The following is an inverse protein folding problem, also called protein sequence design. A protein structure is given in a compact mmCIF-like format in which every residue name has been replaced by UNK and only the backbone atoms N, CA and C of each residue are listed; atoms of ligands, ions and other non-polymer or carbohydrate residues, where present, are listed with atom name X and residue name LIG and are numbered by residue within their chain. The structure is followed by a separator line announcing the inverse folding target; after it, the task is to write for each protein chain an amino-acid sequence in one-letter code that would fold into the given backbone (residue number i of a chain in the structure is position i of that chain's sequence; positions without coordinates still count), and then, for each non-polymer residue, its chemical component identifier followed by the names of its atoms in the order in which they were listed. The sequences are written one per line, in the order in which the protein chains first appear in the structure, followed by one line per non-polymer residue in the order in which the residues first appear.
data_IF_897639359926
#
_entry.id   IF_897639359926
#
_cell.length_a   1.000
_cell.length_b   1.000
_cell.length_c   1.000
_cell.angle_alpha   90.00
_cell.angle_beta   90.00
_cell.angle_gamma   90.00
#
_symmetry.space_group_name_H-M   'P 1'
#
loop_
_entity.id
_entity.type
_entity.pdbx_description
1 polymer ?
#
# COMPACT_ATOMS: atom_id res chain seq x y z
N UNK A 1 18.79 -2.31 25.05
CA UNK A 1 18.58 -1.49 26.36
C UNK A 1 17.96 -1.49 26.97
N UNK A 2 18.32 -1.02 28.12
CA UNK A 2 17.93 -1.27 29.55
C UNK A 2 16.51 -0.18 29.68
N UNK A 3 15.80 -1.17 30.33
CA UNK A 3 14.25 0.30 31.10
C UNK A 3 14.32 1.44 31.54
N UNK A 4 15.47 1.42 31.93
CA UNK A 4 15.45 2.95 32.20
C UNK A 4 15.94 4.15 31.54
N UNK A 5 17.03 3.38 30.44
CA UNK A 5 17.31 4.55 29.34
C UNK A 5 16.50 4.88 28.52
N UNK A 6 15.15 4.13 28.23
CA UNK A 6 13.86 4.48 27.48
C UNK A 6 13.11 5.65 28.47
N UNK A 7 13.07 5.31 29.39
CA UNK A 7 12.31 6.34 30.51
C UNK A 7 12.97 7.47 30.69
N UNK A 8 14.06 7.95 30.63
CA UNK A 8 14.94 8.86 30.96
C UNK A 8 15.04 9.33 29.53
N UNK A 9 15.05 8.85 28.09
CA UNK A 9 14.37 9.69 26.95
C UNK A 9 12.99 10.29 26.79
N UNK A 10 12.15 9.56 27.50
CA UNK A 10 10.71 10.39 27.14
C UNK A 10 10.67 11.36 27.88
N UNK A 11 10.66 11.31 29.58
CA UNK A 11 11.25 12.36 29.98
C UNK A 11 11.83 13.56 29.56
N UNK A 12 12.64 13.12 28.86
CA UNK A 12 13.56 14.46 28.09
C UNK A 12 13.38 14.56 26.79
N UNK A 13 11.75 13.69 25.94
CA UNK A 13 11.49 14.27 25.08
C UNK A 13 9.88 15.12 25.12
N UNK A 14 9.72 14.74 26.40
CA UNK A 14 8.34 15.36 27.04
C UNK A 14 8.66 16.80 27.36
N UNK A 15 9.49 17.10 28.23
CA UNK A 15 9.95 18.42 28.52
C UNK A 15 10.17 19.54 27.61
N UNK A 16 10.33 19.31 26.83
CA UNK A 16 11.11 20.10 25.59
C UNK A 16 10.32 20.62 24.42
N UNK A 17 9.27 21.34 24.17
CA UNK A 17 7.55 20.86 23.23
C UNK A 17 7.92 21.45 21.82
N UNK A 18 9.04 22.19 21.48
CA UNK A 18 9.32 22.49 20.40
C UNK A 18 10.31 22.06 19.22
N UNK A 19 11.66 23.29 19.78
CA UNK A 19 12.57 23.28 19.16
C UNK A 19 13.44 21.74 19.41
N UNK A 20 13.04 20.31 20.35
CA UNK A 20 13.90 19.21 20.39
C UNK A 20 13.67 18.28 19.46
N UNK A 21 11.94 19.17 19.09
CA UNK A 21 11.11 17.76 18.14
C UNK A 21 11.61 18.42 17.14
N UNK A 22 12.04 19.79 16.57
CA UNK A 22 12.49 20.24 15.00
C UNK A 22 13.89 19.74 15.38
N UNK A 23 14.53 20.08 15.79
CA UNK A 23 15.78 19.11 16.31
C UNK A 23 15.91 17.82 15.35
N UNK A 24 15.00 16.65 16.19
CA UNK A 24 15.20 15.64 16.25
C UNK A 24 14.25 15.28 14.57
N UNK A 25 13.45 15.86 14.27
CA UNK A 25 12.97 15.83 12.85
C UNK A 25 14.07 16.22 11.92
N UNK A 26 14.79 17.34 11.99
CA UNK A 26 15.62 17.32 10.73
C UNK A 26 16.87 16.54 10.92
N UNK A 27 17.28 16.01 12.26
CA UNK A 27 17.85 14.90 12.06
C UNK A 27 17.77 13.70 11.81
N UNK A 28 15.91 12.67 11.54
CA UNK A 28 15.87 11.79 11.43
C UNK A 28 15.61 12.38 9.87
N UNK A 29 15.44 13.47 8.83
CA UNK A 29 15.60 13.60 7.34
C UNK A 29 16.85 13.43 7.17
N UNK A 30 18.01 13.92 7.77
CA UNK A 30 19.51 13.58 7.55
C UNK A 30 19.84 12.58 7.33
N UNK A 31 19.43 11.39 8.40
CA UNK A 31 18.91 9.83 8.68
C UNK A 31 18.94 9.06 7.47
N UNK A 32 17.67 9.81 7.20
CA UNK A 32 17.05 8.82 5.81
C UNK A 32 17.47 9.18 4.99
N UNK A 33 18.20 10.50 4.65
CA UNK A 33 18.75 10.75 3.26
C UNK A 33 20.06 9.91 3.08
N UNK A 34 20.85 9.80 4.31
CA UNK A 34 21.52 8.87 4.19
C UNK A 34 21.44 7.24 4.25
N UNK A 35 20.11 7.18 4.37
CA UNK A 35 19.98 5.44 4.11
C UNK A 35 19.51 5.44 2.30
N UNK A 36 19.21 6.20 1.39
CA UNK A 36 19.12 6.42 0.23
C UNK A 36 19.96 6.75 -0.50
N UNK A 37 21.39 6.83 0.56
CA UNK A 37 22.53 7.26 -0.82
C UNK A 37 23.45 5.56 -0.83
N UNK A 38 23.84 5.40 -1.44
CA UNK A 38 25.00 4.54 -2.22
C UNK A 38 26.23 4.94 -2.07
N UNK A 39 26.59 5.91 -2.20
CA UNK A 39 28.01 6.77 -1.81
C UNK A 39 27.96 7.40 -0.28
N UNK A 40 28.37 7.22 0.70
CA UNK A 40 28.87 7.68 2.02
C UNK A 40 29.75 8.53 1.57
N UNK A 41 30.62 8.93 0.96
CA UNK A 41 31.88 9.91 0.87
C UNK A 41 31.11 11.18 -0.35
N UNK A 42 30.23 10.84 -0.66
CA UNK A 42 29.66 11.69 -2.17
C UNK A 42 28.58 12.74 -0.99
N UNK A 43 27.87 11.72 -0.09
CA UNK A 43 27.05 12.02 1.03
C UNK A 43 27.62 13.12 1.84
N UNK A 44 28.61 12.72 2.38
CA UNK A 44 29.21 13.77 3.78
C UNK A 44 29.96 15.17 2.95
N UNK A 45 30.45 14.65 1.73
CA UNK A 45 30.79 15.82 0.78
C UNK A 45 29.79 17.06 0.81
N UNK A 46 28.45 16.50 0.28
CA UNK A 46 27.15 17.09 -0.39
C UNK A 46 26.53 17.27 1.60
N UNK A 47 26.75 17.02 2.47
CA UNK A 47 26.56 18.02 3.82
C UNK A 47 27.30 18.93 4.20
N UNK A 48 28.54 19.06 4.10
CA UNK A 48 29.76 19.89 4.10
C UNK A 48 29.37 21.42 3.05
N UNK A 49 29.20 20.69 2.23
CA UNK A 49 28.57 21.69 0.96
C UNK A 49 27.34 22.54 1.71
N UNK A 50 26.32 21.52 2.08
CA UNK A 50 25.05 22.42 2.25
C UNK A 50 25.36 23.09 3.75
N UNK A 51 26.28 23.33 4.04
CA UNK A 51 26.09 23.45 5.87
C UNK A 51 25.63 23.01 7.05
N UNK A 52 25.15 21.52 6.85
CA UNK A 52 24.59 21.02 7.25
C UNK A 52 26.05 20.17 8.36
N UNK A 53 26.00 20.73 9.45
CA UNK A 53 26.65 19.22 10.45
C UNK A 53 26.73 17.77 9.88
N UNK A 54 27.66 17.02 9.47
CA UNK A 54 27.39 15.25 9.52
C UNK A 54 27.32 14.44 10.61
N UNK A 55 27.66 15.18 11.66
CA UNK A 55 27.23 14.88 12.69
C UNK A 55 26.03 14.76 12.95
N UNK A 56 25.08 13.94 13.81
CA UNK A 56 24.11 13.82 14.35
C UNK A 56 24.01 14.22 15.68
N UNK A 57 24.05 15.62 16.27
CA UNK A 57 24.55 15.27 17.78
C UNK A 57 23.93 15.45 18.60
N UNK A 58 22.38 15.34 18.34
CA UNK A 58 21.16 15.00 19.10
C UNK A 58 21.46 13.72 19.30
N UNK A 59 21.30 12.77 18.56
CA UNK A 59 21.29 11.47 18.69
C UNK A 59 22.24 10.65 19.02
N UNK A 60 23.13 11.21 18.77
CA UNK A 60 24.85 10.58 19.01
C UNK A 60 24.96 11.38 20.04
N UNK A 61 24.74 12.23 20.60
CA UNK A 61 24.76 12.95 21.99
C UNK A 61 23.97 11.62 22.75
N UNK A 62 22.80 11.60 22.39
CA UNK A 62 21.50 10.55 23.25
C UNK A 62 22.20 9.25 23.71
N UNK A 63 22.48 8.26 22.38
CA UNK A 63 22.83 7.06 22.04
C UNK A 63 24.33 7.09 23.07
N UNK A 64 25.27 8.10 23.07
CA UNK A 64 26.49 7.92 23.28
C UNK A 64 27.40 7.43 22.44
N UNK A 65 27.25 7.56 20.85
CA UNK A 65 27.77 8.11 19.96
C UNK A 65 27.84 5.90 19.46
N UNK A 66 26.73 5.52 19.91
CA UNK A 66 26.36 4.06 19.58
C UNK A 66 25.28 4.46 17.80
N UNK A 67 24.73 5.44 17.97
CA UNK A 67 24.03 5.84 16.41
C UNK A 67 25.19 6.75 16.03
N UNK A 68 24.77 6.79 15.17
CA UNK A 68 25.52 7.69 13.88
C UNK A 68 25.28 7.43 12.05
N UNK A 69 25.69 7.90 11.81
CA UNK A 69 25.52 8.25 10.09
C UNK A 69 26.19 7.09 9.72
N UNK A 70 27.85 6.46 9.95
CA UNK A 70 28.69 5.66 9.66
C UNK A 70 28.09 4.52 10.09
N UNK A 71 27.58 4.39 10.97
CA UNK A 71 26.55 3.13 11.96
C UNK A 71 25.44 2.75 10.97
N UNK A 72 24.81 3.88 10.74
CA UNK A 72 23.22 3.45 10.16
C UNK A 72 23.84 3.45 8.80
N UNK A 73 24.36 4.05 7.78
CA UNK A 73 25.07 3.74 6.29
C UNK A 73 25.25 2.39 6.34
N UNK A 74 26.44 1.62 7.48
CA UNK A 74 26.83 0.46 7.12
C UNK A 74 25.55 -0.74 7.50
N UNK A 75 25.07 -0.38 8.07
CA UNK A 75 23.67 -1.06 8.87
C UNK A 75 22.19 -0.70 7.84
N UNK A 76 22.60 0.18 6.58
CA UNK A 76 21.26 0.85 5.52
C UNK A 76 20.59 -0.68 5.62
N UNK A 77 20.84 -1.71 4.91
CA UNK A 77 19.87 -2.55 4.36
C UNK A 77 19.27 -3.12 4.78
N UNK A 78 19.50 -3.39 6.33
CA UNK A 78 19.01 -4.44 7.28
C UNK A 78 17.41 -3.03 8.00
N UNK A 79 18.45 -1.93 7.71
CA UNK A 79 17.66 -0.96 8.52
C UNK A 79 16.21 -0.16 7.37
N UNK A 80 16.63 -0.39 5.89
CA UNK A 80 15.21 -0.28 4.92
C UNK A 80 14.33 -1.58 4.90
N UNK A 81 14.97 -2.94 5.31
CA UNK A 81 14.64 -4.16 5.69
C UNK A 81 13.18 -4.08 6.46
N UNK A 82 13.82 -3.92 7.50
CA UNK A 82 13.13 -3.72 8.91
C UNK A 82 11.76 -2.65 8.98
N UNK A 83 12.60 -1.61 8.36
CA UNK A 83 11.64 -0.42 8.26
C UNK A 83 10.53 -0.71 7.59
N UNK A 84 10.72 -1.29 6.09
CA UNK A 84 9.73 -1.96 5.23
C UNK A 84 9.00 -2.93 5.98
N UNK A 85 9.33 -3.75 6.47
CA UNK A 85 8.81 -4.82 7.30
C UNK A 85 7.87 -4.59 8.16
N UNK A 86 8.45 -3.27 9.14
CA UNK A 86 7.14 -2.35 10.12
C UNK A 86 6.01 -1.45 9.27
N UNK A 87 6.07 -0.93 8.01
CA UNK A 87 5.10 -0.68 7.28
C UNK A 87 4.43 -1.66 6.87
N UNK A 88 4.67 -2.38 6.39
CA UNK A 88 3.62 -3.64 6.21
C UNK A 88 3.08 -4.43 6.79
N UNK A 89 3.69 -4.34 8.24
CA UNK A 89 2.99 -5.05 9.18
C UNK A 89 2.03 -4.21 10.55
N UNK A 90 2.28 -2.68 10.10
CA UNK A 90 1.34 -2.23 11.32
C UNK A 90 0.75 -1.16 10.86
N UNK A 91 1.83 -0.38 9.77
CA UNK A 91 1.46 0.80 9.10
C UNK A 91 -0.01 -0.02 8.20
N UNK A 92 0.23 -0.56 7.16
CA UNK A 92 -0.46 -1.02 6.31
C UNK A 92 -2.22 -1.54 7.16
N UNK A 93 -2.11 -2.22 8.19
CA UNK A 93 -3.31 -2.61 8.46
C UNK A 93 -4.29 -1.40 9.33
N UNK A 94 -3.29 -0.79 9.83
CA UNK A 94 -3.40 0.16 10.77
C UNK A 94 -4.65 1.44 9.63
N UNK A 95 -3.72 1.77 8.79
CA UNK A 95 -4.46 2.83 7.55
C UNK A 95 -5.48 1.82 6.82
N UNK A 96 -5.91 0.36 6.47
CA UNK A 96 -6.84 0.08 6.00
C UNK A 96 -7.99 0.14 6.89
N UNK A 97 -7.43 -0.21 8.28
CA UNK A 97 -8.87 -0.12 9.19
C UNK A 97 -9.58 1.19 9.25
N UNK A 98 -8.48 2.47 9.38
CA UNK A 98 -9.04 3.62 9.20
C UNK A 98 -9.94 3.95 8.13
N UNK A 99 -9.53 3.52 7.16
CA UNK A 99 -9.99 3.65 5.48
C UNK A 99 -11.70 2.85 5.47
N UNK A 100 -11.61 1.76 6.26
CA UNK A 100 -12.55 1.11 6.53
C UNK A 100 -13.56 1.50 7.60
N UNK A 101 -12.84 2.26 8.69
CA UNK A 101 -13.76 3.34 9.71
C UNK A 101 -14.24 4.13 8.94
N UNK A 102 -13.63 5.18 8.09
CA UNK A 102 -14.35 6.37 7.29
C UNK A 102 -15.06 6.24 6.12
N UNK A 103 -15.15 4.86 5.37
CA UNK A 103 -16.08 4.34 4.52
C UNK A 103 -17.80 4.44 5.31
N UNK A 104 -17.34 3.61 6.18
CA UNK A 104 -18.56 3.25 7.34
C UNK A 104 -19.05 4.36 7.55
N UNK A 105 -17.97 5.26 8.37
CA UNK A 105 -19.10 6.68 8.72
C UNK A 105 -19.47 7.28 7.02
N UNK A 106 -18.94 7.82 6.55
CA UNK A 106 -19.40 8.12 4.93
C UNK A 106 -20.83 7.39 4.70
N UNK A 107 -20.76 6.05 4.25
CA UNK A 107 -22.04 5.27 3.64
C UNK A 107 -23.51 5.80 4.87
N UNK A 108 -22.80 5.93 6.62
CA UNK A 108 -23.70 5.97 7.53
C UNK A 108 -24.50 7.37 7.23
N UNK A 109 -23.77 8.39 6.79
CA UNK A 109 -24.61 9.56 6.31
C UNK A 109 -25.34 9.63 5.18
N UNK A 110 -24.72 8.85 3.66
CA UNK A 110 -25.11 8.89 2.85
C UNK A 110 -26.63 8.33 3.29
N UNK A 111 -26.72 7.11 3.54
CA UNK A 111 -27.89 6.04 4.48
C UNK A 111 -29.15 7.23 5.14
N UNK A 112 -28.56 7.81 5.96
CA UNK A 112 -28.80 9.11 6.73
C UNK A 112 -29.52 10.05 5.87
N UNK A 113 -28.87 10.43 4.52
CA UNK A 113 -29.71 11.79 3.71
C UNK A 113 -30.41 10.89 2.85
N UNK A 114 -30.33 9.55 2.76
CA UNK A 114 -31.34 9.32 1.62
C UNK A 114 -32.87 9.04 2.70
N UNK A 115 -32.63 8.53 3.88
CA UNK A 115 -33.53 8.82 4.59
C UNK A 115 -34.16 9.62 4.57
N UNK A 116 -33.43 10.77 4.98
CA UNK A 116 -34.50 12.62 5.02
C UNK A 116 -34.93 12.74 3.09
N UNK A 117 -33.87 12.22 2.20
CA UNK A 117 -34.94 12.50 0.87
C UNK A 117 -36.02 11.55 0.80
N UNK A 118 -36.00 10.30 0.90
CA UNK A 118 -37.32 9.75 1.12
C UNK A 118 -38.74 10.02 1.63
N UNK A 119 -38.48 10.74 3.08
CA UNK A 119 -39.21 11.01 3.65
C UNK A 119 -40.01 12.63 3.17
N UNK A 120 -38.90 13.09 2.60
CA UNK A 120 -39.47 14.37 1.62
C UNK A 120 -40.27 13.77 0.15
N UNK A 121 -39.98 12.82 -0.30
CA UNK A 121 -40.44 12.08 -1.75
C UNK A 121 -41.65 11.72 -1.72
N UNK A 122 -42.26 11.01 0.21
CA UNK A 122 -43.91 10.61 0.31
C UNK A 122 -44.66 11.50 -0.28
N UNK A 123 -44.29 12.32 -0.65
CA UNK A 123 -45.67 13.53 -1.18
C UNK A 123 -45.60 13.55 -2.92
N UNK A 124 -45.24 12.86 -3.54
CA UNK A 124 -45.21 12.54 -5.04
C UNK A 124 -44.95 10.82 -5.87
N UNK A 125 -45.39 10.58 -6.11
CA UNK A 125 -45.39 8.78 -6.79
C UNK A 125 -44.88 8.97 -8.05
N UNK A 126 -44.78 7.74 -8.79
CA UNK A 126 -44.52 7.96 -10.33
C UNK A 126 -43.08 7.81 -10.51
N UNK A 127 -42.03 7.15 -11.63
CA UNK A 127 -42.98 5.69 -12.29
C UNK A 127 -41.34 4.73 -12.32
N UNK A 128 -41.83 3.84 -13.49
CA UNK A 128 -41.16 2.37 -13.71
C UNK A 128 -39.71 2.83 -14.72
N UNK A 129 -39.14 1.66 -14.49
CA UNK A 129 -38.22 1.18 -16.27
C UNK A 129 -36.89 1.25 -16.79
N UNK A 130 -36.04 0.55 -17.35
CA UNK A 130 -35.86 -0.92 -17.49
C UNK A 130 -34.92 -0.83 -18.73
N UNK A 131 -34.10 -1.91 -18.60
CA UNK A 131 -33.08 -1.98 -20.28
C UNK A 131 -32.05 -0.99 -20.49
N UNK A 132 -31.02 -0.95 -21.51
CA UNK A 132 -30.31 -2.65 -22.23
C UNK A 132 -29.27 -2.05 -22.39
N UNK A 133 -27.56 -3.07 -22.75
CA UNK A 133 -27.25 -3.57 -23.70
C UNK A 133 -25.98 -2.67 -24.18
N UNK A 134 -25.27 -2.65 -24.64
CA UNK A 134 -24.05 -2.23 -26.10
C UNK A 134 -22.98 -3.50 -25.78
N UNK A 135 -22.73 -4.18 -27.27
CA UNK A 135 -21.86 -5.02 -27.24
C UNK A 135 -20.42 -4.35 -27.96
N UNK A 136 -19.23 -5.40 -27.84
CA UNK A 136 -18.04 -5.66 -28.41
C UNK A 136 -16.67 -4.19 -28.23
N UNK A 137 -15.91 -5.27 -28.51
CA UNK A 137 -15.06 -5.64 -29.40
C UNK A 137 -13.45 -6.19 -29.09
N UNK A 138 -12.56 -7.22 -29.59
CA UNK A 138 -10.97 -7.63 -29.75
C UNK A 138 -10.54 -7.80 -28.77
N UNK A 139 -9.80 -8.77 -28.49
CA UNK A 139 -8.41 -9.39 -29.41
C UNK A 139 -6.78 -8.77 -29.29
N UNK A 140 -6.34 -9.55 -29.47
CA UNK A 140 -4.67 -9.61 -29.35
C UNK A 140 -3.47 -9.17 -28.50
N UNK A 141 -3.01 -9.38 -27.47
CA UNK A 141 -1.71 -9.54 -26.87
C UNK A 141 -1.10 -10.34 -25.64
N UNK A 142 -1.35 -11.61 -25.97
CA UNK A 142 -1.03 -12.68 -25.20
C UNK A 142 -0.14 -13.36 -25.16
N UNK A 143 1.26 -12.36 -25.36
CA UNK A 143 2.45 -13.45 -25.06
C UNK A 143 3.36 -12.52 -24.45
N UNK A 144 2.88 -11.44 -23.73
CA UNK A 144 4.07 -10.80 -22.69
C UNK A 144 3.10 -10.10 -21.65
N UNK A 145 2.10 -10.64 -21.63
CA UNK A 145 0.76 -10.50 -20.20
C UNK A 145 0.98 -11.51 -19.28
N UNK A 146 1.29 -12.23 -19.47
CA UNK A 146 0.82 -13.49 -18.66
C UNK A 146 1.60 -13.24 -17.77
N UNK A 147 3.70 -13.20 -17.89
CA UNK A 147 4.29 -13.06 -16.41
C UNK A 147 3.96 -11.59 -15.50
N UNK A 148 3.74 -10.48 -16.14
CA UNK A 148 2.98 -9.83 -15.34
C UNK A 148 1.44 -9.39 -14.89
N UNK A 149 0.69 -10.80 -15.02
CA UNK A 149 -0.20 -10.75 -14.84
C UNK A 149 -1.03 -11.43 -12.79
N UNK A 150 -1.56 -10.70 -12.22
CA UNK A 150 -2.30 -11.16 -10.67
C UNK A 150 -3.43 -11.31 -11.40
N UNK A 151 -3.87 -12.56 -11.17
CA UNK A 151 -5.27 -13.14 -10.90
C UNK A 151 -6.00 -12.88 -9.16
N UNK A 152 -6.61 -11.79 -9.00
CA UNK A 152 -7.61 -11.64 -7.82
C UNK A 152 -8.97 -12.22 -7.95
N UNK A 153 -8.90 -12.74 -7.24
CA UNK A 153 -10.28 -13.33 -6.48
C UNK A 153 -11.26 -13.04 -5.54
N UNK A 154 -12.54 -12.87 -5.38
CA UNK A 154 -13.33 -12.57 -4.34
C UNK A 154 -14.19 -13.08 -3.88
N UNK A 155 -15.55 -12.80 -3.17
CA UNK A 155 -16.62 -13.77 -2.93
C UNK A 155 -17.77 -12.97 -3.92
N UNK A 156 -18.56 -14.31 -3.88
CA UNK A 156 -19.60 -13.63 -4.49
C UNK A 156 -20.47 -12.92 -3.94
N UNK A 157 -20.78 -12.57 -2.68
CA UNK A 157 -21.24 -12.21 -1.77
C UNK A 157 -21.04 -11.09 -2.16
N UNK A 158 -19.71 -10.40 -2.10
CA UNK A 158 -19.44 -9.44 -1.53
C UNK A 158 -18.47 -8.79 -2.81
N UNK A 159 -19.02 -8.85 -3.92
CA UNK A 159 -18.45 -8.39 -5.50
C UNK A 159 -17.80 -7.06 -5.24
N UNK A 160 -16.44 -7.08 -5.66
CA UNK A 160 -15.29 -5.87 -5.91
C UNK A 160 -15.43 -5.74 -7.71
N UNK A 161 -15.52 -3.92 -7.41
CA UNK A 161 -15.73 -3.32 -8.67
C UNK A 161 -14.47 -2.87 -9.32
N UNK A 162 -13.85 -2.62 -10.69
CA UNK A 162 -12.45 -2.25 -11.20
C UNK A 162 -12.00 -0.98 -10.49
N UNK A 163 -12.77 0.12 -9.87
CA UNK A 163 -12.27 1.40 -9.36
C UNK A 163 -11.92 0.96 -7.73
N UNK A 164 -12.78 -0.22 -7.41
CA UNK A 164 -12.09 -0.47 -5.87
C UNK A 164 -10.74 -1.24 -5.86
N UNK A 165 -10.49 -2.13 -6.68
CA UNK A 165 -9.28 -2.83 -6.97
C UNK A 165 -8.18 -1.62 -7.69
N UNK A 166 -8.80 -0.64 -8.49
CA UNK A 166 -7.62 0.51 -8.93
C UNK A 166 -7.19 1.24 -7.88
N UNK A 167 -8.17 2.15 -7.14
CA UNK A 167 -7.70 2.62 -6.01
C UNK A 167 -7.48 1.97 -4.90
N UNK A 168 -7.18 0.93 -4.66
CA UNK A 168 -6.45 0.07 -3.56
C UNK A 168 -5.31 -0.04 -3.71
N UNK A 169 -5.09 -0.26 -4.68
CA UNK A 169 -3.92 -1.47 -5.54
C UNK A 169 -2.63 0.27 -5.54
N UNK A 170 -3.60 1.50 -6.39
CA UNK A 170 -3.10 2.40 -6.91
C UNK A 170 -2.20 2.79 -5.28
N UNK A 171 -3.15 3.22 -4.45
CA UNK A 171 -2.89 3.81 -3.14
C UNK A 171 -2.08 2.54 -2.52
N UNK A 172 -1.25 1.84 -2.55
CA UNK A 172 -0.92 1.02 -1.65
C UNK A 172 0.48 0.58 -2.17
N UNK A 173 0.46 0.67 -4.20
CA UNK A 173 1.84 0.16 -4.61
C UNK A 173 2.43 1.18 -5.41
N UNK A 174 1.66 2.24 -5.45
CA UNK A 174 1.19 3.25 -6.95
C UNK A 174 1.03 3.15 -8.03
N UNK A 175 1.62 4.25 -8.96
CA UNK A 175 0.80 3.72 -10.59
C UNK A 175 1.93 2.55 -10.69
N UNK A 176 1.48 0.96 -10.60
CA UNK A 176 1.75 0.05 -10.98
C UNK A 176 0.88 -0.89 -12.35
N UNK A 177 -0.43 -0.36 -12.15
CA UNK A 177 -1.30 -0.70 -12.79
C UNK A 177 -1.43 -0.39 -14.42
N UNK A 178 -1.33 -1.86 -15.90
CA UNK A 178 -1.71 -0.96 -16.53
C UNK A 178 -2.76 -0.85 -17.04
N UNK A 179 -3.85 -1.90 -16.76
CA UNK A 179 -5.05 -2.75 -17.10
C UNK A 179 -6.03 -3.61 -16.07
N UNK A 180 -7.14 -3.34 -15.83
CA UNK A 180 -8.11 -4.10 -15.00
C UNK A 180 -8.77 -4.88 -16.05
N UNK A 181 -9.11 -6.42 -15.96
CA UNK A 181 -10.20 -6.90 -16.67
C UNK A 181 -10.68 -8.07 -15.34
N UNK A 182 -12.06 -7.38 -15.56
CA UNK A 182 -13.21 -7.99 -14.96
C UNK A 182 -13.58 -9.26 -15.14
N UNK A 183 -13.51 -10.41 -14.83
CA UNK A 183 -14.39 -11.44 -15.16
C UNK A 183 -15.89 -11.37 -15.10
N UNK A 184 -16.10 -11.42 -16.11
CA UNK A 184 -17.84 -11.46 -16.51
C UNK A 184 -18.26 -12.42 -17.38
N UNK A 185 -19.04 -13.71 -17.01
CA UNK A 185 -20.13 -14.32 -17.37
C UNK A 185 -19.27 -15.11 -18.95
N UNK A 186 -18.55 -16.15 -18.86
CA UNK A 186 -18.17 -16.80 -19.74
C UNK A 186 -19.62 -17.72 -20.18
N UNK A 187 -19.73 -17.99 -21.46
CA UNK A 187 -21.29 -18.46 -22.17
C UNK A 187 -21.90 -19.96 -21.56
N UNK A 188 -21.17 -20.00 -20.56
CA UNK A 188 -21.20 -21.55 -19.58
C UNK A 188 -21.68 -20.92 -18.35
N UNK A 189 -21.93 -19.88 -18.01
CA UNK A 189 -22.65 -19.60 -16.65
C UNK A 189 -21.38 -19.70 -15.45
N UNK A 190 -20.32 -19.97 -15.24
CA UNK A 190 -19.38 -20.19 -14.18
C UNK A 190 -18.85 -18.39 -14.13
N UNK A 191 -19.68 -17.59 -13.50
CA UNK A 191 -19.18 -16.06 -12.66
C UNK A 191 -17.84 -16.36 -12.24
N UNK A 192 -16.92 -16.11 -12.67
CA UNK A 192 -15.67 -16.16 -11.96
C UNK A 192 -15.66 -14.96 -10.94
N UNK A 193 -15.77 -14.97 -9.93
CA UNK A 193 -15.48 -13.28 -9.25
C UNK A 193 -13.76 -13.37 -8.84
N UNK A 194 -13.34 -12.88 -10.75
CA UNK A 194 -11.78 -12.60 -10.43
C UNK A 194 -12.29 -11.66 -11.71
N UNK A 195 -10.57 -10.53 -11.05
CA UNK A 195 -10.14 -9.78 -11.61
C UNK A 195 -8.90 -10.25 -12.33
N UNK A 196 -8.28 -9.70 -13.73
CA UNK A 196 -6.54 -10.10 -13.96
C UNK A 196 -5.98 -8.46 -14.19
N UNK A 197 -5.56 -8.33 -13.19
CA UNK A 197 -4.55 -7.31 -13.23
C UNK A 197 -3.39 -7.14 -13.66
N UNK A 198 -3.30 -6.08 -14.85
CA UNK A 198 -1.59 -6.37 -15.51
C UNK A 198 -1.14 -5.20 -14.79
N UNK A 199 0.12 -5.40 -14.73
CA UNK A 199 1.32 -4.86 -13.81
C UNK A 199 2.03 -3.47 -15.00
N UNK A 200 2.30 -2.56 -14.95
CA UNK A 200 3.07 -2.07 -15.30
C UNK A 200 4.82 -2.40 -15.78
N UNK A 201 4.98 -3.47 -14.88
CA UNK A 201 6.25 -4.23 -14.60
C UNK A 201 6.14 -5.43 -14.12
N UNK A 202 6.70 -6.64 -14.10
CA UNK A 202 6.81 -7.79 -13.53
C UNK A 202 7.88 -8.26 -12.09
N UNK A 203 8.62 -6.42 -12.24
CA UNK A 203 9.23 -6.15 -11.18
C UNK A 203 8.39 -6.11 -9.69
N UNK A 204 7.39 -5.36 -10.20
CA UNK A 204 5.95 -5.26 -8.64
C UNK A 204 5.80 -6.89 -8.00
N UNK A 205 5.83 -7.48 -8.70
CA UNK A 205 5.49 -9.19 -8.44
C UNK A 205 5.56 -9.69 -7.25
N UNK A 206 7.43 -9.69 -6.65
CA UNK A 206 7.45 -10.05 -5.53
C UNK A 206 6.90 -9.10 -4.22
N UNK A 207 6.73 -7.61 -4.74
CA UNK A 207 5.89 -6.64 -3.82
C UNK A 207 4.61 -7.00 -3.27
N UNK A 208 3.77 -7.60 -3.82
CA UNK A 208 2.61 -7.67 -4.04
C UNK A 208 2.04 -9.53 -3.62
N UNK A 209 3.02 -10.06 -4.14
CA UNK A 209 3.06 -11.74 -4.05
C UNK A 209 4.64 -11.96 -3.56
N UNK A 210 4.72 -12.00 -1.89
CA UNK A 210 5.85 -12.29 -1.12
C UNK A 210 6.09 -13.52 -1.66
N UNK A 211 7.49 -13.31 -1.67
CA UNK A 211 8.44 -14.68 -2.40
C UNK A 211 8.50 -16.31 -1.44
N UNK A 212 7.63 -16.80 -2.41
CA UNK A 212 7.61 -18.33 -1.72
C UNK A 212 5.97 -18.42 -1.48
N UNK A 213 5.21 -17.42 -1.06
CA UNK A 213 3.39 -17.62 -0.74
C UNK A 213 2.62 -17.33 -2.58
N UNK A 214 2.09 -18.57 -2.74
CA UNK A 214 1.20 -18.68 -4.07
C UNK A 214 0.07 -17.66 -3.95
N UNK A 215 -0.22 -17.38 -2.45
CA UNK A 215 -1.47 -16.52 -2.91
C UNK A 215 -1.33 -15.25 -1.68
N UNK A 216 -1.74 -13.95 -1.80
CA UNK A 216 -1.40 -12.97 -0.87
C UNK A 216 -2.67 -12.74 -0.61
N UNK A 217 -3.37 -12.15 0.98
CA UNK A 217 -4.69 -11.96 1.13
C UNK A 217 -4.30 -9.99 1.23
N UNK A 218 -5.15 -9.33 1.17
CA UNK A 218 -5.78 -8.24 0.81
C UNK A 218 -7.40 -7.83 1.53
N UNK A 219 -7.94 -6.63 2.10
CA UNK A 219 -8.88 -6.18 2.44
C UNK A 219 -9.18 -5.21 1.76
N UNK A 220 -10.10 -5.21 0.69
CA UNK A 220 -10.86 -3.94 -0.12
C UNK A 220 -12.20 -3.52 0.26
N UNK A 221 -11.89 -2.11 1.01
CA UNK A 221 -13.55 -2.10 1.30
C UNK A 221 -14.04 -3.15 2.72
N UNK A 222 -13.62 -3.76 3.22
CA UNK A 222 -14.23 -4.74 3.84
C UNK A 222 -14.46 -6.33 3.55
N UNK A 223 -13.84 -6.33 2.23
CA UNK A 223 -14.24 -7.24 1.20
C UNK A 223 -12.77 -8.10 0.62
N UNK A 224 -12.87 -9.40 1.01
CA UNK A 224 -11.91 -10.37 0.83
C UNK A 224 -11.01 -10.27 -0.45
N UNK A 225 -10.20 -9.82 -0.88
CA UNK A 225 -9.67 -10.52 -2.11
C UNK A 225 -8.06 -11.27 -2.06
N UNK A 226 -7.74 -12.52 -2.49
CA UNK A 226 -6.99 -13.12 -2.81
C UNK A 226 -6.47 -12.93 -4.21
N UNK A 227 -4.89 -12.35 -4.24
CA UNK A 227 -4.06 -12.37 -4.87
C UNK A 227 -3.41 -13.20 -5.47
N UNK A 228 -3.07 -14.06 -6.73
CA UNK A 228 -2.08 -14.78 -6.96
C UNK A 228 -1.53 -14.86 -8.09
N UNK A 229 -0.12 -15.25 -8.50
CA UNK A 229 0.45 -14.79 -9.80
C UNK A 229 -0.39 -15.67 -10.82
N UNK A 230 -0.47 -14.95 -12.07
CA UNK A 230 -1.26 -15.95 -13.49
C UNK A 230 -0.38 -17.05 -14.03
N UNK A 231 -0.85 -17.99 -14.30
CA UNK A 231 -0.38 -19.27 -14.87
C UNK A 231 -0.62 -19.52 -15.98
N UNK A 232 0.01 -19.49 -16.96
CA UNK A 232 -0.33 -19.96 -18.30
C UNK A 232 -0.33 -21.50 -18.31
N UNK A 233 -1.56 -21.97 -19.11
CA UNK A 233 -2.13 -23.59 -19.28
C UNK A 233 -1.07 -24.02 -20.15
N UNK A 234 -0.05 -23.61 -20.91
CA UNK A 234 0.67 -23.78 -21.65
C UNK A 234 2.13 -24.65 -20.81
N UNK A 235 1.95 -24.35 -19.88
CA UNK A 235 3.17 -25.30 -18.72
C UNK A 235 3.14 -26.38 -18.31
N UNK A 236 1.96 -27.14 -18.61
CA UNK A 236 1.81 -27.95 -17.61
C UNK A 236 2.20 -29.36 -18.90
N UNK A 237 3.70 -29.21 -18.81
CA UNK A 237 4.63 -30.44 -19.19
C UNK A 237 4.85 -30.56 -17.89
N UNK A 238 3.78 -32.26 -17.76
CA UNK A 238 4.75 -33.54 -16.85
C UNK A 238 5.62 -34.20 -17.37
N UNK A 239 6.68 -34.55 -16.80
CA UNK A 239 7.53 -35.44 -16.94
C UNK A 239 7.16 -36.62 -17.26
#
# INVERSE_FOLDING_TARGET
MSAHHLRDLISNLASSQDAVVNMVAEQVVTCMMCLSCEDFSAFVAYLRKCMLSPEVPYITGLTRGRLNLIAIHNNRENILFEMNQHFTRMCIPAFEDIFVGAEMYNRAIDARDMAIARRNQMGVSSVFQKGESSNSRFLSGQENADERTIVLSFSRRYPVSREEVHGYFTWRFGEIIEAIHMGGAGRTGQTLYAAAMVLNSPAMIPAIIMEGISTTKFSINGKHVWARKFIPSHKILFP
#
